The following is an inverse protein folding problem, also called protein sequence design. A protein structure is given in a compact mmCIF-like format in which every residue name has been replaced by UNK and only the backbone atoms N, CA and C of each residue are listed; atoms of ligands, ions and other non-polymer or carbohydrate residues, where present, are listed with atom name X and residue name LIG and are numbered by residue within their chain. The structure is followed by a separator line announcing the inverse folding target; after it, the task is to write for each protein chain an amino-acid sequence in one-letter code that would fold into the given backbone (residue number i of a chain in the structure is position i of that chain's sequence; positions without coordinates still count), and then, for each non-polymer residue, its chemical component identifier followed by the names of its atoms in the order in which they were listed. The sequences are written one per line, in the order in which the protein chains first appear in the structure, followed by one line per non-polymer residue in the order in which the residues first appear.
data_IF_779071882383
#
_entry.id   IF_779071882383
#
_cell.length_a   1.000
_cell.length_b   1.000
_cell.length_c   1.000
_cell.angle_alpha   90.00
_cell.angle_beta   90.00
_cell.angle_gamma   90.00
#
_symmetry.space_group_name_H-M   'P 1'
#
loop_
_entity.id
_entity.type
_entity.pdbx_description
1 polymer ?
#
# COMPACT_ATOMS: atom_id res chain seq x y z
N UNK A 1 -14.58 -15.05 4.26
CA UNK A 1 -14.73 -14.06 2.69
C UNK A 1 -14.73 -12.51 2.58
N UNK A 2 -14.53 -12.12 1.32
CA UNK A 2 -13.66 -11.06 1.13
C UNK A 2 -14.60 -9.60 1.76
N UNK A 3 -16.15 -10.23 1.74
CA UNK A 3 -16.81 -9.31 1.88
C UNK A 3 -16.91 -8.72 3.66
N UNK A 4 -16.37 -9.92 4.30
CA UNK A 4 -16.35 -10.11 5.68
C UNK A 4 -15.00 -9.33 6.50
N UNK A 5 -14.32 -9.25 5.60
CA UNK A 5 -12.79 -8.46 5.30
C UNK A 5 -13.32 -7.05 5.42
N UNK A 6 -13.77 -6.83 3.93
CA UNK A 6 -14.26 -5.01 3.60
C UNK A 6 -14.77 -4.70 5.04
N UNK A 7 -16.05 -5.19 5.43
CA UNK A 7 -16.88 -4.82 6.23
C UNK A 7 -15.99 -4.33 8.16
N UNK A 8 -15.16 -5.49 7.52
CA UNK A 8 -14.05 -4.91 8.90
C UNK A 8 -13.29 -3.55 8.65
N UNK A 9 -12.66 -3.25 7.55
CA UNK A 9 -11.90 -2.67 7.25
C UNK A 9 -12.51 -1.35 7.36
N UNK A 10 -13.67 -0.76 6.68
CA UNK A 10 -14.33 -0.01 6.74
C UNK A 10 -14.69 0.57 8.70
N UNK A 11 -15.09 -0.71 9.30
CA UNK A 11 -15.43 -0.26 10.36
C UNK A 11 -13.68 0.02 11.26
N UNK A 12 -12.94 -0.23 11.03
CA UNK A 12 -11.81 -0.03 12.11
C UNK A 12 -11.21 1.60 11.41
N UNK A 13 -11.32 1.89 9.95
CA UNK A 13 -11.49 3.07 9.03
C UNK A 13 -12.38 4.33 10.28
N UNK A 14 -13.57 4.48 10.13
CA UNK A 14 -14.45 4.81 10.98
C UNK A 14 -14.44 5.45 12.33
N UNK A 15 -14.48 3.69 13.24
CA UNK A 15 -13.70 3.84 14.55
C UNK A 15 -12.66 3.90 15.11
N UNK A 16 -11.66 3.73 14.39
CA UNK A 16 -10.08 3.75 15.20
C UNK A 16 -9.62 4.51 14.20
N UNK A 17 -10.06 5.12 13.06
CA UNK A 17 -8.70 6.15 12.21
C UNK A 17 -8.07 5.53 11.72
N UNK A 18 -7.86 4.01 11.68
CA UNK A 18 -6.77 3.05 11.30
C UNK A 18 -6.77 3.66 9.49
N UNK A 19 -5.88 3.45 8.78
CA UNK A 19 -5.13 3.82 7.67
C UNK A 19 -4.74 2.46 7.37
N UNK A 20 -5.21 1.60 5.98
CA UNK A 20 -5.29 0.29 5.58
C UNK A 20 -3.68 0.80 3.88
N UNK A 21 -3.14 0.05 4.33
CA UNK A 21 -2.12 -0.20 3.01
C UNK A 21 -2.33 -1.63 2.29
N UNK A 22 -2.49 -2.09 1.06
CA UNK A 22 -2.35 -2.72 0.56
C UNK A 22 -0.79 -3.39 -0.46
N UNK A 23 0.06 -4.00 0.11
CA UNK A 23 1.09 -4.32 -0.72
C UNK A 23 0.80 -5.81 -1.66
N UNK A 24 1.10 -5.43 -2.57
CA UNK A 24 1.04 -6.59 -3.52
C UNK A 24 2.39 -6.87 -4.36
N UNK A 25 2.55 -8.23 -3.99
CA UNK A 25 3.86 -8.56 -4.91
C UNK A 25 3.69 -9.59 -6.66
N UNK A 26 3.92 -8.65 -7.38
CA UNK A 26 3.92 -9.37 -8.18
C UNK A 26 2.42 -9.66 -9.09
N UNK A 27 1.39 -9.14 -8.57
CA UNK A 27 0.13 -9.14 -9.03
C UNK A 27 -0.25 -7.58 -9.10
N UNK A 28 -1.57 -7.42 -9.70
CA UNK A 28 -2.77 -6.48 -9.38
C UNK A 28 -2.96 -6.10 -7.99
N UNK A 29 -2.35 -5.29 -7.33
CA UNK A 29 -2.44 -5.20 -6.16
C UNK A 29 -3.54 -4.01 -5.65
N UNK A 30 -3.72 -3.17 -6.98
CA UNK A 30 -5.58 -2.40 -7.03
C UNK A 30 -6.64 -2.82 -7.11
N UNK A 31 -6.56 -4.05 -8.30
CA UNK A 31 -7.46 -4.77 -8.49
C UNK A 31 -8.22 -5.56 -7.24
N UNK A 32 -6.88 -6.27 -6.40
CA UNK A 32 -6.92 -7.14 -5.40
C UNK A 32 -7.23 -6.17 -3.82
N UNK A 33 -7.11 -5.06 -4.28
CA UNK A 33 -7.31 -4.19 -2.67
C UNK A 33 -9.04 -3.77 -3.05
N UNK A 34 -9.04 -3.79 -3.71
CA UNK A 34 -10.47 -3.17 -4.25
C UNK A 34 -11.76 -4.17 -3.77
N UNK A 35 -11.40 -5.22 -3.54
CA UNK A 35 -12.01 -6.63 -2.76
C UNK A 35 -12.10 -6.78 -1.75
N UNK A 36 -11.43 -5.43 -1.20
CA UNK A 36 -11.14 -5.63 0.11
C UNK A 36 -11.58 -3.72 0.71
N UNK A 37 -12.13 -3.20 -0.27
CA UNK A 37 -12.78 -1.91 0.10
C UNK A 37 -11.37 -1.32 0.36
N UNK A 38 -9.74 -1.54 0.11
CA UNK A 38 -8.53 -0.36 0.02
C UNK A 38 -8.77 0.23 -1.02
N UNK A 39 -8.35 1.55 -1.42
CA UNK A 39 -8.56 2.71 -2.41
C UNK A 39 -6.79 2.18 -3.31
N UNK A 40 -7.42 2.46 -4.77
CA UNK A 40 -6.23 2.48 -5.37
C UNK A 40 -4.84 3.06 -4.83
N UNK A 41 -5.07 4.47 -4.53
CA UNK A 41 -3.94 5.08 -3.91
C UNK A 41 -3.14 4.70 -2.33
N UNK A 42 -4.13 3.28 -2.10
CA UNK A 42 -3.55 3.00 -1.15
C UNK A 42 -2.90 1.26 -1.18
N UNK A 43 -2.91 1.39 -2.61
CA UNK A 43 -2.94 -0.15 -3.06
C UNK A 43 -1.20 0.18 -3.82
N UNK A 44 -0.70 -0.52 -3.82
CA UNK A 44 1.05 -1.05 -3.80
C UNK A 44 1.27 -1.82 -4.41
N UNK A 45 1.77 -1.97 -5.64
CA UNK A 45 2.70 -3.22 -6.44
C UNK A 45 4.39 -2.81 -6.36
N UNK A 46 4.95 -4.56 -5.92
CA UNK A 46 6.15 -4.06 -5.63
C UNK A 46 6.88 -5.44 -6.43
N UNK A 47 7.81 -5.54 -6.77
CA UNK A 47 9.08 -6.47 -7.18
C UNK A 47 9.51 -7.16 -6.17
N UNK A 48 9.01 -9.08 -6.05
CA UNK A 48 9.65 -9.68 -4.93
C UNK A 48 11.02 -9.70 -5.27
N UNK A 49 11.95 -9.35 -5.42
CA UNK A 49 12.71 -9.59 -5.72
C UNK A 49 13.97 -8.89 -4.02
N UNK A 50 15.04 -9.27 -4.22
CA UNK A 50 15.95 -8.65 -3.19
C UNK A 50 16.05 -6.87 -3.13
N UNK A 51 16.01 -6.65 -4.07
CA UNK A 51 16.16 -4.93 -4.30
C UNK A 51 14.74 -4.60 -4.46
N UNK A 52 13.75 -4.71 -4.66
CA UNK A 52 12.20 -4.92 -4.63
C UNK A 52 11.42 -4.72 -3.24
N UNK A 53 11.96 -5.97 -2.30
CA UNK A 53 11.76 -6.01 -0.74
C UNK A 53 11.99 -5.47 -0.14
N UNK A 54 13.88 -4.96 -0.35
CA UNK A 54 14.46 -3.67 0.45
C UNK A 54 14.26 -2.65 0.56
N UNK A 55 13.62 -1.86 -0.74
CA UNK A 55 13.28 -0.71 -1.00
C UNK A 55 11.56 -0.44 -0.25
N UNK A 56 10.81 -1.68 -1.21
CA UNK A 56 9.42 -1.09 -0.19
C UNK A 56 9.68 -1.12 0.97
N UNK A 57 10.30 -2.18 2.12
CA UNK A 57 10.54 -2.10 3.39
C UNK A 57 10.76 -0.27 3.55
N UNK A 58 11.94 0.42 2.92
CA UNK A 58 12.22 1.47 3.28
C UNK A 58 11.69 2.40 3.16
N UNK A 59 10.66 2.62 1.83
CA UNK A 59 9.72 3.58 1.85
C UNK A 59 8.17 2.91 2.59
N UNK A 60 8.09 1.50 3.08
CA UNK A 60 6.65 1.91 4.28
C UNK A 60 7.81 2.28 5.53
N UNK A 61 8.62 2.40 5.98
CA UNK A 61 9.47 2.89 7.01
C UNK A 61 9.23 4.37 7.31
N UNK A 62 9.82 5.31 6.04
CA UNK A 62 9.09 6.61 5.74
C UNK A 62 7.89 6.79 5.45
N UNK A 63 6.83 6.34 5.02
CA UNK A 63 5.53 6.65 5.33
C UNK A 63 4.97 6.27 6.79
N UNK A 64 5.32 5.27 7.53
CA UNK A 64 5.04 5.10 8.86
C UNK A 64 5.40 6.33 9.55
N UNK A 65 6.82 6.52 9.41
CA UNK A 65 7.37 8.15 9.85
C UNK A 65 6.68 9.33 9.73
N UNK A 66 6.15 9.63 8.28
CA UNK A 66 5.64 10.85 8.24
C UNK A 66 4.26 10.73 8.39
N UNK A 67 3.78 9.44 8.38
CA UNK A 67 1.90 8.87 9.28
C UNK A 67 2.17 9.98 10.57
N UNK A 68 3.31 9.58 11.04
CA UNK A 68 3.17 9.34 13.14
C UNK A 68 3.15 11.55 13.46
N UNK A 69 3.42 11.94 12.12
CA UNK A 69 3.87 13.69 12.04
C UNK A 69 2.80 14.05 11.61
N UNK A 70 1.90 13.67 10.67
CA UNK A 70 0.87 14.06 9.68
C UNK A 70 -0.35 13.84 10.53
N UNK A 71 -0.44 12.32 11.15
CA UNK A 71 -1.97 11.76 10.97
C UNK A 71 -2.26 11.15 9.95
N UNK A 72 -1.66 11.45 8.46
CA UNK A 72 -2.28 11.21 7.11
C UNK A 72 -0.86 9.77 6.03
N UNK A 73 -1.52 9.14 5.57
CA UNK A 73 -0.45 7.95 4.98
C UNK A 73 -0.16 9.52 3.69
N UNK A 74 0.81 9.84 3.51
CA UNK A 74 1.87 10.43 1.89
C UNK A 74 1.66 9.73 0.27
N UNK A 75 0.88 9.70 -0.37
CA UNK A 75 0.62 9.06 -1.22
C UNK A 75 1.87 9.28 -2.31
N UNK A 76 2.60 10.57 -1.94
CA UNK A 76 3.76 10.40 -2.75
C UNK A 76 5.59 9.61 -2.10
N UNK A 77 4.83 9.04 -1.43
CA UNK A 77 5.69 7.76 -0.62
C UNK A 77 4.96 6.77 -1.89
N UNK A 78 4.08 6.28 -1.34
CA UNK A 78 3.80 5.01 -2.16
C UNK A 78 3.87 4.86 -3.44
N UNK A 79 3.97 6.35 -4.44
CA UNK A 79 4.25 6.56 -5.78
C UNK A 79 5.48 6.17 -5.91
N UNK A 80 6.79 6.15 -4.74
CA UNK A 80 8.26 5.85 -5.11
C UNK A 80 8.54 4.40 -5.18
N UNK A 81 7.35 3.54 -4.51
CA UNK A 81 7.17 1.98 -4.81
C UNK A 81 6.92 2.12 -6.23
N UNK A 82 5.73 2.19 -6.63
CA UNK A 82 4.72 2.12 -8.23
C UNK A 82 6.39 2.83 -9.13
N UNK A 83 7.02 3.91 -9.21
CA UNK A 83 8.40 4.26 -10.14
C UNK A 83 9.42 2.99 -10.04
N UNK A 84 9.68 2.55 -8.99
CA UNK A 84 10.49 1.10 -9.10
C UNK A 84 10.29 0.38 -9.96
N UNK A 85 8.75 -0.35 -9.51
CA UNK A 85 8.40 -1.64 -10.31
C UNK A 85 8.39 -0.97 -11.91
N UNK A 86 7.84 0.16 -12.22
CA UNK A 86 7.84 0.75 -13.98
C UNK A 86 9.06 0.70 -14.26
N UNK A 87 9.84 1.33 -13.63
CA UNK A 87 11.66 1.37 -13.86
C UNK A 87 12.34 -0.05 -14.36
N UNK A 88 11.87 -0.85 -13.31
CA UNK A 88 12.60 -2.22 -13.48
C UNK A 88 11.70 -3.09 -14.52
N UNK A 89 11.00 -2.35 -14.81
CA UNK A 89 9.70 -3.52 -16.11
C UNK A 89 10.38 -2.97 -17.41
N UNK A 90 10.64 -2.09 -17.73
CA UNK A 90 11.26 -1.09 -18.95
C UNK A 90 12.31 -1.27 -19.13
N UNK A 91 13.71 -2.22 -18.25
CA UNK A 91 15.16 -2.49 -18.25
C UNK A 91 14.62 -3.94 -18.54
#
# INVERSE_FOLDING_TARGET
TADKIRALIERQKEKKAWEFIFLGANIDAVATAARYGISADRAVDYLADSKGTSYNFKIMAKTVAKFRESGTVDEACLDEIRKDVKHRHMS
#
